data_IF_961122089624
#
_entry.id   IF_961122089624
#
_cell.length_a   1.000
_cell.length_b   1.000
_cell.length_c   1.000
_cell.angle_alpha   90.00
_cell.angle_beta   90.00
_cell.angle_gamma   90.00
#
_symmetry.space_group_name_H-M   'P 1'
#
loop_
_entity.id
_entity.type
_entity.pdbx_description
1 polymer ?
#
# COMPACT_ATOMS: atom_id res chain seq x y z
N UNK A 1 -6.78 -0.77 -16.67
CA UNK A 1 -7.13 -0.79 -15.09
C UNK A 1 -7.12 0.79 -14.31
N UNK A 2 -8.66 1.48 -14.12
CA UNK A 2 -8.83 2.72 -13.66
C UNK A 2 -7.82 2.53 -12.04
N UNK A 3 -7.73 3.67 -10.99
CA UNK A 3 -7.24 3.35 -9.73
C UNK A 3 -8.87 2.99 -8.92
N UNK A 4 -10.07 3.14 -9.38
CA UNK A 4 -11.17 2.92 -9.14
C UNK A 4 -11.53 1.93 -9.14
N UNK A 5 -10.92 1.20 -9.89
CA UNK A 5 -11.31 -0.41 -9.95
C UNK A 5 -10.50 -1.40 -9.03
N UNK A 6 -10.07 -0.44 -7.83
CA UNK A 6 -9.58 -1.22 -6.96
C UNK A 6 -9.92 -0.89 -5.07
N UNK A 7 -10.23 0.22 -5.19
CA UNK A 7 -10.58 0.52 -4.00
C UNK A 7 -12.77 1.15 -4.00
N UNK A 8 -13.07 0.55 -3.30
CA UNK A 8 -14.42 0.88 -3.25
C UNK A 8 -14.55 2.68 -2.78
N UNK A 9 -13.84 2.71 -1.78
CA UNK A 9 -13.40 4.17 -1.04
C UNK A 9 -12.44 4.84 -0.13
N UNK A 10 -11.70 6.08 -0.30
CA UNK A 10 -11.09 6.82 0.62
C UNK A 10 -11.25 7.56 1.39
N UNK A 11 -10.48 7.63 2.27
CA UNK A 11 -10.85 8.16 3.74
C UNK A 11 -9.72 8.69 4.51
N UNK A 12 -10.24 9.34 5.46
CA UNK A 12 -8.81 10.03 6.30
C UNK A 12 -9.29 9.34 7.65
N UNK A 13 -8.87 8.83 8.26
CA UNK A 13 -9.39 8.53 9.70
C UNK A 13 -9.03 9.52 10.60
N UNK A 14 -9.57 9.22 12.24
CA UNK A 14 -9.62 10.23 12.89
C UNK A 14 -8.12 10.70 13.52
N UNK A 15 -7.19 10.01 13.17
CA UNK A 15 -5.46 10.06 13.27
C UNK A 15 -4.70 10.53 12.20
N UNK A 16 -5.88 11.20 11.47
CA UNK A 16 -5.04 11.96 9.76
C UNK A 16 -4.89 10.58 9.31
N UNK A 17 -4.61 9.57 9.34
CA UNK A 17 -4.14 8.16 8.34
C UNK A 17 -5.18 8.22 7.02
N UNK A 18 -4.37 8.24 5.85
CA UNK A 18 -5.30 7.94 4.64
C UNK A 18 -5.70 6.27 4.43
N UNK A 19 -6.87 6.18 4.74
CA UNK A 19 -7.50 4.78 4.39
C UNK A 19 -8.31 4.29 3.26
N UNK A 20 -7.67 3.91 2.97
CA UNK A 20 -8.25 2.63 1.58
C UNK A 20 -9.22 1.82 1.78
N UNK A 21 -10.51 1.90 1.62
CA UNK A 21 -11.65 0.74 1.68
C UNK A 21 -11.67 -0.75 0.13
N UNK A 22 -10.94 -1.50 0.70
CA UNK A 22 -10.92 -2.18 -0.05
C UNK A 22 -12.16 -3.43 -0.63
N UNK A 23 -12.79 -3.35 -1.73
CA UNK A 23 -13.72 -4.32 -1.97
C UNK A 23 -13.79 -5.59 -2.58
N UNK A 24 -12.37 -5.80 -2.83
CA UNK A 24 -12.22 -7.28 -3.73
C UNK A 24 -11.25 -7.89 -2.71
N UNK A 25 -11.71 -8.89 -2.00
CA UNK A 25 -10.98 -10.10 -1.21
C UNK A 25 -10.11 -10.82 -2.03
N UNK A 26 -10.17 -11.00 -3.23
CA UNK A 26 -9.29 -11.92 -4.47
C UNK A 26 -8.43 -10.86 -4.64
N UNK A 27 -8.43 -9.74 -4.79
CA UNK A 27 -7.67 -8.56 -5.44
C UNK A 27 -6.50 -8.54 -4.07
N UNK A 28 -6.82 -8.79 -3.33
CA UNK A 28 -6.13 -8.39 -1.96
C UNK A 28 -5.40 -9.78 -1.94
N UNK A 29 -5.91 -10.70 -1.58
CA UNK A 29 -5.22 -12.22 -1.66
C UNK A 29 -4.25 -12.30 -2.96
N UNK A 30 -4.79 -11.71 -4.00
CA UNK A 30 -3.01 -11.61 -4.86
C UNK A 30 -2.14 -10.82 -5.07
N UNK A 31 -2.41 -9.60 -4.30
CA UNK A 31 -1.10 -8.99 -4.00
C UNK A 31 -0.47 -9.40 -2.92
N UNK A 32 -0.88 -9.50 -1.99
CA UNK A 32 -0.45 -10.62 -0.51
C UNK A 32 0.05 -11.76 -1.10
N UNK A 33 -0.38 -12.32 -2.06
CA UNK A 33 0.58 -13.42 -2.56
C UNK A 33 1.91 -13.14 -3.89
N UNK A 34 1.65 -11.86 -4.54
CA UNK A 34 2.86 -11.47 -5.52
C UNK A 34 4.00 -11.90 -4.50
N UNK A 35 4.59 -12.30 -5.65
CA UNK A 35 5.90 -12.44 -6.40
C UNK A 35 7.59 -10.79 -6.11
N UNK A 36 5.94 -10.30 -6.66
CA UNK A 36 7.20 -8.73 -7.28
C UNK A 36 6.10 -7.87 -6.23
N UNK A 37 7.19 -6.90 -5.48
CA UNK A 37 5.94 -5.67 -4.89
C UNK A 37 5.17 -5.24 -5.35
N UNK A 38 3.77 -4.56 -4.85
CA UNK A 38 2.83 -4.38 -5.23
C UNK A 38 2.65 -2.60 -4.75
N UNK A 39 2.82 -2.01 -5.55
CA UNK A 39 3.33 -0.39 -4.84
C UNK A 39 1.84 0.26 -5.28
N UNK A 40 1.44 0.85 -3.62
CA UNK A 40 0.55 2.05 -3.88
C UNK A 40 1.07 3.29 -3.99
N UNK A 41 0.60 4.01 -4.86
CA UNK A 41 1.22 5.39 -5.18
C UNK A 41 -0.56 6.45 -4.34
N UNK A 42 0.00 7.65 -3.40
CA UNK A 42 -1.36 8.65 -3.33
C UNK A 42 -0.42 9.68 -3.54
N UNK A 43 -1.26 10.55 -4.04
CA UNK A 43 -1.09 12.20 -4.13
C UNK A 43 -1.85 12.42 -2.86
N UNK A 44 -0.89 13.18 -1.85
CA UNK A 44 -1.22 14.42 -0.94
C UNK A 44 -2.04 15.46 -1.29
N UNK A 45 -3.14 16.25 -0.26
CA UNK A 45 -3.29 17.17 -0.55
C UNK A 45 -2.47 18.27 -0.66
N UNK A 46 -1.45 18.15 -0.32
CA UNK A 46 -0.64 19.35 -0.36
C UNK A 46 0.53 19.09 -1.70
N UNK A 47 -0.25 18.27 -2.42
CA UNK A 47 0.44 17.96 -3.81
C UNK A 47 1.50 17.08 -3.97
N UNK A 48 2.13 16.61 -2.61
CA UNK A 48 3.24 15.61 -2.90
C UNK A 48 2.79 14.22 -3.04
N UNK A 49 4.29 13.24 -3.28
CA UNK A 49 3.86 12.34 -4.10
C UNK A 49 4.38 11.21 -2.34
N UNK A 50 3.62 9.94 -2.40
CA UNK A 50 3.82 9.10 -1.39
C UNK A 50 4.09 7.87 -1.94
N UNK A 51 4.48 6.98 -1.44
CA UNK A 51 4.20 5.52 -1.64
C UNK A 51 4.44 4.56 -0.21
N UNK A 52 3.86 3.11 -1.30
CA UNK A 52 3.97 1.84 0.27
C UNK A 52 4.40 0.46 -0.71
N UNK A 53 5.25 -0.26 -0.37
CA UNK A 53 4.90 -1.94 -0.61
C UNK A 53 3.43 -2.30 0.14
N UNK A 54 2.14 -2.45 -0.76
CA UNK A 54 1.33 -2.85 -0.24
C UNK A 54 0.99 -4.62 0.12
N UNK A 55 2.10 -4.98 -0.93
CA UNK A 55 2.08 -6.54 -1.03
C UNK A 55 2.85 -7.05 0.56
N UNK A 56 3.97 -6.33 0.80
CA UNK A 56 4.64 -6.36 2.08
C UNK A 56 3.92 -6.19 3.51
N UNK A 57 3.12 -4.93 3.23
CA UNK A 57 2.44 -4.68 4.49
C UNK A 57 0.88 -5.15 4.73
N UNK A 58 0.76 -6.43 3.68
CA UNK A 58 -0.62 -7.30 3.78
C UNK A 58 -0.10 -8.73 4.31
N UNK A 59 1.66 -9.09 3.99
CA UNK A 59 2.04 -9.97 4.80
C UNK A 59 1.97 -10.01 6.33
N UNK A 60 2.75 -8.70 6.47
CA UNK A 60 2.89 -8.21 7.85
C UNK A 60 1.59 -7.84 8.69
N UNK A 61 0.45 -7.62 8.15
CA UNK A 61 -0.75 -7.13 8.73
C UNK A 61 -1.97 -8.42 9.01
N UNK A 62 -1.49 -9.84 8.06
CA UNK A 62 -2.00 -10.73 7.85
C UNK A 62 -1.15 -12.45 8.25
N UNK A 63 0.17 -12.27 9.14
CA UNK A 63 0.93 -12.95 9.52
C UNK A 63 -0.26 -14.07 10.76
N UNK A 64 -0.85 -12.62 11.88
CA UNK A 64 -1.79 -13.59 12.75
C UNK A 64 -2.94 -13.19 12.85
N UNK A 65 -3.43 -13.06 11.70
CA UNK A 65 -4.88 -13.12 11.54
C UNK A 65 -5.54 -13.95 10.77
N UNK A 66 -6.61 -15.04 10.81
CA UNK A 66 -7.59 -15.56 9.84
C UNK A 66 -8.35 -14.22 9.24
N UNK A 67 -8.46 -13.54 9.54
CA UNK A 67 -9.60 -12.21 8.82
C UNK A 67 -8.82 -11.65 7.87
N UNK A 68 -9.72 -11.65 6.80
CA UNK A 68 -9.81 -10.73 5.77
C UNK A 68 -9.49 -9.57 5.31
N UNK A 69 -7.94 -8.26 5.45
CA UNK A 69 -8.38 -7.58 5.04
C UNK A 69 -9.34 -6.81 4.61
N UNK A 70 -10.05 -5.95 5.37
CA UNK A 70 -10.79 -4.74 4.77
C UNK A 70 -10.35 -3.14 4.66
N UNK A 71 -9.53 -3.13 5.13
CA UNK A 71 -8.84 -1.35 5.20
C UNK A 71 -7.40 -1.95 5.24
N UNK A 72 -6.96 -1.13 4.20
CA UNK A 72 -5.64 -0.77 4.06
C UNK A 72 -5.07 0.76 4.73
N UNK A 73 -4.68 0.76 5.55
CA UNK A 73 -4.19 2.42 6.46
C UNK A 73 -2.97 2.41 5.26
N UNK A 74 -3.21 3.68 4.72
CA UNK A 74 -1.46 4.10 4.06
C UNK A 74 -0.85 5.06 4.94
N UNK A 75 0.46 4.60 5.04
CA UNK A 75 1.32 4.64 5.91
C UNK A 75 2.52 4.90 5.16
N UNK A 76 2.46 5.91 3.89
CA UNK A 76 3.61 5.59 2.50
C UNK A 76 4.51 6.22 3.03
N UNK A 77 5.73 6.33 2.71
CA UNK A 77 7.42 7.38 2.27
C UNK A 77 6.82 8.26 1.63
N UNK A 78 7.69 9.57 1.77
CA UNK A 78 7.47 10.35 0.30
C UNK A 78 8.41 9.65 -0.91
N UNK A 79 7.69 9.61 -1.97
CA UNK A 79 8.23 9.27 -3.57
C UNK A 79 9.35 10.54 -3.97
N UNK A 80 10.53 9.85 -3.26
CA UNK A 80 11.90 10.28 -3.43
C UNK A 80 13.15 10.02 -4.13
N UNK A 81 14.06 10.68 -4.45
CA UNK A 81 14.98 10.18 -5.18
C UNK A 81 15.68 9.20 -4.29
N UNK A 82 15.72 9.58 -2.77
CA UNK A 82 16.59 9.11 -1.57
C UNK A 82 15.72 7.56 -0.80
N UNK A 83 14.51 7.85 -1.25
CA UNK A 83 13.85 6.34 -0.46
C UNK A 83 14.02 5.79 -1.91
N UNK A 84 14.05 5.83 -3.44
CA UNK A 84 14.08 5.13 -4.71
C UNK A 84 15.35 4.64 -4.33
N UNK A 85 16.98 5.49 -4.11
CA UNK A 85 17.65 4.90 -3.78
C UNK A 85 18.23 3.83 -2.60
N UNK A 86 16.89 3.82 -1.29
CA UNK A 86 17.43 2.85 -0.20
C UNK A 86 16.72 1.59 -0.99
N UNK A 87 15.49 1.90 -1.87
CA UNK A 87 14.94 0.97 -2.52
C UNK A 87 15.47 -0.11 -3.08
N UNK A 88 16.39 0.52 -4.10
CA UNK A 88 17.23 0.03 -4.96
C UNK A 88 18.54 -0.99 -4.01
N UNK A 89 19.02 0.04 -3.49
CA UNK A 89 19.94 -0.73 -2.37
C UNK A 89 19.72 -1.87 -2.07
N UNK A 90 18.46 -1.72 -1.33
CA UNK A 90 17.81 -3.42 -0.41
C UNK A 90 17.40 -4.24 -1.52
N UNK A 91 16.83 -4.17 -2.44
CA UNK A 91 16.27 -5.06 -3.80
C UNK A 91 17.25 -5.96 -4.61
N UNK A 92 18.56 -4.50 -4.79
CA UNK A 92 19.16 -4.89 -5.79
C UNK A 92 20.77 -5.38 -5.03
N UNK A 93 21.43 -4.96 -4.26
CA UNK A 93 22.91 -5.18 -3.61
C UNK A 93 22.55 -5.82 -2.17
N UNK A 94 21.79 -6.45 -1.93
CA UNK A 94 21.29 -7.02 -0.42
C UNK A 94 21.76 -8.99 -0.98
#
# INVERSE_FOLDING_TARGET
MRAAEVYESVSISRDGNVVFQVGSKKLVDQWRRSHSPVMLVHRTEDGYIRWMDVSAWLKEKTQDRKTPVKRIVFDGEPFSALNLQRLWDRVFMA
#
